data_IF_242383171025
#
_entry.id   IF_242383171025
#
_cell.length_a   1.000
_cell.length_b   1.000
_cell.length_c   1.000
_cell.angle_alpha   90.00
_cell.angle_beta   90.00
_cell.angle_gamma   90.00
#
_symmetry.space_group_name_H-M   'P 1'
#
loop_
_entity.id
_entity.type
_entity.pdbx_description
1 polymer ?
#
# COMPACT_ATOMS: atom_id res chain seq x y z
N UNK A 1 56.30 3.64 4.90
CA UNK A 1 55.33 2.36 4.55
C UNK A 1 53.99 3.48 5.23
N UNK A 2 53.30 4.63 4.80
CA UNK A 2 52.74 5.41 6.02
C UNK A 2 52.23 6.24 5.04
N UNK A 3 52.32 6.76 3.78
CA UNK A 3 51.48 7.58 2.67
C UNK A 3 50.26 7.14 2.24
N UNK A 4 50.48 5.84 1.79
CA UNK A 4 49.24 5.35 1.15
C UNK A 4 48.32 4.86 2.15
N UNK A 5 48.20 4.49 3.59
CA UNK A 5 47.48 4.39 4.08
C UNK A 5 46.66 5.85 4.88
N UNK A 6 47.41 6.73 4.54
CA UNK A 6 46.38 8.21 5.55
C UNK A 6 46.08 8.79 3.73
N UNK A 7 46.03 8.65 2.47
CA UNK A 7 45.34 8.48 1.19
C UNK A 7 44.04 7.71 1.38
N UNK A 8 44.73 6.57 1.77
CA UNK A 8 43.08 5.81 1.62
C UNK A 8 42.51 6.20 3.04
N UNK A 9 42.43 6.32 4.12
CA UNK A 9 42.09 7.41 5.13
C UNK A 9 40.78 8.62 5.03
N UNK A 10 41.85 9.27 3.80
CA UNK A 10 41.41 10.47 3.56
C UNK A 10 40.29 10.20 2.53
N UNK A 11 40.07 9.08 1.74
CA UNK A 11 39.20 9.36 0.64
C UNK A 11 38.08 8.05 0.98
N UNK A 12 38.18 7.44 2.00
CA UNK A 12 37.10 6.73 2.84
C UNK A 12 36.14 7.43 4.07
N UNK A 13 36.80 8.45 4.50
CA UNK A 13 36.44 9.42 5.37
C UNK A 13 35.30 10.13 4.52
N UNK A 14 35.12 10.65 3.22
CA UNK A 14 34.31 11.49 2.62
C UNK A 14 33.09 10.72 2.05
N UNK A 15 33.47 9.41 2.18
CA UNK A 15 32.31 8.77 1.16
C UNK A 15 31.28 8.10 2.20
N UNK A 16 31.86 8.09 3.52
CA UNK A 16 31.05 7.71 4.97
C UNK A 16 30.54 8.83 4.97
N UNK A 17 30.47 10.09 5.49
CA UNK A 17 29.82 11.11 5.66
C UNK A 17 28.81 11.84 4.54
N UNK A 18 28.68 11.67 3.41
CA UNK A 18 28.61 11.67 1.78
C UNK A 18 27.23 10.60 2.01
N UNK A 19 27.67 9.14 2.33
CA UNK A 19 26.77 8.02 2.23
C UNK A 19 25.89 8.60 3.60
N UNK A 20 25.98 8.86 4.52
CA UNK A 20 25.23 9.01 5.58
C UNK A 20 24.01 10.14 5.43
N UNK A 21 24.45 11.19 5.27
CA UNK A 21 24.06 12.81 5.02
C UNK A 21 22.80 12.72 3.35
N UNK A 22 23.48 11.69 2.14
CA UNK A 22 22.69 11.32 1.07
C UNK A 22 21.41 10.57 1.98
N UNK A 23 21.50 9.14 2.67
CA UNK A 23 20.60 8.12 2.92
C UNK A 23 19.49 9.17 3.80
N UNK A 24 20.04 10.41 4.95
CA UNK A 24 19.30 11.12 5.67
C UNK A 24 18.75 11.82 4.96
N UNK A 25 19.04 12.86 3.49
CA UNK A 25 18.14 13.69 2.67
C UNK A 25 17.02 13.02 1.90
N UNK A 26 17.36 11.51 1.72
CA UNK A 26 16.51 10.73 1.06
C UNK A 26 15.02 10.28 2.04
N UNK A 27 15.34 9.68 3.23
CA UNK A 27 14.46 9.04 4.40
C UNK A 27 13.76 10.68 4.27
N UNK A 28 14.08 11.74 4.78
CA UNK A 28 13.63 13.14 4.97
C UNK A 28 12.37 13.26 3.47
N UNK A 29 13.13 13.20 2.52
CA UNK A 29 12.36 13.94 0.94
C UNK A 29 11.27 12.86 0.94
N UNK A 30 11.42 11.49 1.42
CA UNK A 30 10.03 10.75 1.19
C UNK A 30 9.09 10.29 2.43
N UNK A 31 9.38 10.53 3.77
CA UNK A 31 8.63 11.16 4.68
C UNK A 31 7.60 12.34 4.05
N UNK A 32 8.64 13.42 3.97
CA UNK A 32 8.03 14.47 3.30
C UNK A 32 6.95 14.05 2.69
N UNK A 33 7.42 13.59 1.40
CA UNK A 33 6.13 13.44 -0.17
C UNK A 33 5.15 12.28 0.66
N UNK A 34 5.32 11.55 1.27
CA UNK A 34 4.45 10.64 1.94
C UNK A 34 3.23 11.09 2.64
N UNK A 35 3.91 12.24 3.64
CA UNK A 35 2.64 12.87 4.68
C UNK A 35 1.89 14.05 3.64
N UNK A 36 2.40 14.32 2.45
CA UNK A 36 1.08 15.42 1.58
C UNK A 36 0.26 14.70 0.65
N UNK A 37 0.95 13.22 0.74
CA UNK A 37 0.12 12.59 -0.09
C UNK A 37 -0.91 11.98 0.83
N UNK A 38 -0.94 11.64 2.21
CA UNK A 38 -1.94 11.39 3.37
C UNK A 38 -3.03 12.53 3.46
N UNK A 39 -2.28 13.90 3.42
CA UNK A 39 -3.14 14.57 3.75
C UNK A 39 -4.40 15.32 2.29
N UNK A 40 -4.22 13.99 1.84
CA UNK A 40 -5.92 14.09 0.98
C UNK A 40 -5.86 14.42 -0.54
N UNK A 41 -4.86 15.18 -1.10
CA UNK A 41 -4.66 15.35 -2.46
C UNK A 41 -4.69 14.78 -3.48
N UNK A 42 -5.02 13.49 -3.49
CA UNK A 42 -4.62 12.17 -3.73
C UNK A 42 -5.64 11.67 -4.82
N UNK A 43 -7.26 11.27 -5.15
CA UNK A 43 -7.32 10.89 -5.74
C UNK A 43 -8.75 12.11 -6.99
N UNK A 44 -7.86 12.87 -7.69
CA UNK A 44 -8.45 13.36 -8.76
C UNK A 44 -8.14 12.64 -10.20
N UNK A 45 -7.42 11.71 -10.55
CA UNK A 45 -7.83 11.26 -11.68
C UNK A 45 -7.48 9.15 -10.95
N UNK A 46 -7.93 8.13 -12.29
CA UNK A 46 -7.72 6.99 -11.90
C UNK A 46 -6.36 6.76 -12.03
N UNK A 47 -5.53 5.94 -10.86
CA UNK A 47 -4.40 5.43 -11.10
C UNK A 47 -3.61 5.03 -12.54
N UNK A 48 -2.12 4.74 -12.57
CA UNK A 48 -2.07 4.67 -14.13
C UNK A 48 -1.80 3.52 -13.91
N UNK A 49 -1.85 2.67 -13.06
CA UNK A 49 -1.76 1.23 -12.84
C UNK A 49 -2.93 0.03 -12.99
N UNK A 50 -4.36 0.97 -12.87
CA UNK A 50 -5.79 0.84 -13.28
C UNK A 50 -5.38 0.15 -14.23
N UNK A 51 -5.65 -0.75 -15.45
CA UNK A 51 -5.45 -1.62 -16.52
C UNK A 51 -6.59 -1.92 -17.36
N UNK A 52 -6.85 -1.96 -18.27
CA UNK A 52 -8.06 -2.31 -19.18
C UNK A 52 -6.91 -3.61 -19.60
N UNK A 53 -7.46 -5.16 -19.43
CA UNK A 53 -7.18 -6.21 -19.93
C UNK A 53 -8.57 -6.93 -20.48
N UNK A 54 -7.61 -8.15 -21.32
CA UNK A 54 -8.08 -9.18 -22.00
C UNK A 54 -7.49 -10.48 -21.32
N UNK A 55 -8.34 -10.95 -19.94
CA UNK A 55 -8.21 -12.18 -19.46
C UNK A 55 -8.50 -13.27 -20.72
N UNK A 56 -7.95 -14.58 -20.70
CA UNK A 56 -7.97 -15.46 -21.40
C UNK A 56 -8.85 -16.09 -21.07
N UNK A 57 -9.84 -16.26 -20.00
CA UNK A 57 -10.57 -17.65 -19.62
C UNK A 57 -11.78 -16.46 -19.57
N UNK A 58 -11.78 -14.59 -19.35
CA UNK A 58 -13.29 -14.41 -19.15
C UNK A 58 -13.45 -13.82 -20.13
N UNK A 59 -12.57 -12.85 -21.24
CA UNK A 59 -12.69 -11.95 -21.85
C UNK A 59 -12.25 -10.31 -21.31
N UNK A 60 -12.33 -9.54 -22.17
CA UNK A 60 -12.24 -8.12 -21.51
C UNK A 60 -12.54 -7.77 -20.26
N UNK A 61 -11.89 -6.72 -19.19
CA UNK A 61 -12.40 -6.20 -17.97
C UNK A 61 -11.28 -5.10 -17.84
N UNK A 62 -11.61 -4.99 -16.15
CA UNK A 62 -10.56 -3.76 -15.68
C UNK A 62 -10.10 -4.73 -14.29
N UNK A 63 -8.56 -4.42 -14.82
CA UNK A 63 -7.34 -5.15 -13.59
C UNK A 63 -7.36 -3.87 -12.26
N UNK A 64 -7.35 -3.81 -11.37
CA UNK A 64 -7.41 -2.97 -10.39
C UNK A 64 -5.93 -3.78 -9.30
N UNK A 65 -4.64 -3.12 -9.25
CA UNK A 65 -3.73 -4.01 -8.69
C UNK A 65 -3.74 -2.99 -7.08
N UNK A 66 -3.21 -3.74 -6.11
CA UNK A 66 -2.71 -3.53 -4.76
C UNK A 66 -1.56 -2.48 -4.70
N UNK A 67 -1.62 -1.22 -4.09
CA UNK A 67 -1.04 -0.39 -4.09
C UNK A 67 0.22 -0.95 -3.32
N UNK A 68 1.46 -0.36 -4.10
CA UNK A 68 2.61 -0.96 -3.85
C UNK A 68 3.65 -0.28 -3.41
N UNK A 69 3.15 1.32 -3.60
CA UNK A 69 4.45 3.13 -3.53
C UNK A 69 4.91 2.49 -2.32
N UNK A 70 3.65 2.71 -0.60
CA UNK A 70 3.83 2.57 0.10
C UNK A 70 4.49 2.07 1.42
N UNK A 71 4.66 0.55 0.61
CA UNK A 71 5.58 -0.31 1.40
C UNK A 71 7.32 0.14 1.01
N UNK A 72 7.62 0.24 -0.78
CA UNK A 72 8.71 0.52 -1.16
C UNK A 72 9.19 2.07 -0.25
N UNK A 73 8.35 2.72 0.06
CA UNK A 73 8.68 4.43 0.56
C UNK A 73 9.17 4.08 1.56
N UNK A 74 8.14 3.20 3.05
CA UNK A 74 8.72 2.76 4.10
C UNK A 74 10.21 2.30 4.17
N UNK A 75 10.47 0.96 3.49
CA UNK A 75 11.78 0.15 3.20
C UNK A 75 12.79 1.53 2.86
N UNK A 76 12.66 2.08 1.86
CA UNK A 76 13.32 3.46 1.43
C UNK A 76 14.03 3.95 2.54
N UNK A 77 13.04 4.64 3.28
CA UNK A 77 13.29 5.65 4.70
C UNK A 77 13.75 4.53 5.07
N UNK A 78 13.41 3.23 5.64
CA UNK A 78 14.09 2.50 6.56
C UNK A 78 15.54 2.33 6.24
N UNK A 79 15.96 1.76 5.37
CA UNK A 79 17.38 1.68 4.53
C UNK A 79 18.12 3.34 4.45
N UNK A 80 17.44 4.00 4.54
CA UNK A 80 18.07 5.60 4.21
C UNK A 80 18.77 5.48 5.81
N UNK A 81 17.72 5.82 6.75
CA UNK A 81 18.06 5.65 7.99
C UNK A 81 19.05 4.63 8.70
N UNK A 82 18.77 3.60 8.05
CA UNK A 82 20.12 2.35 8.76
C UNK A 82 21.49 2.61 8.32
N UNK A 83 21.51 2.97 7.13
CA UNK A 83 22.93 3.82 6.29
C UNK A 83 23.44 4.87 6.68
N UNK A 84 22.60 5.72 7.42
CA UNK A 84 22.79 7.10 7.86
C UNK A 84 23.35 6.58 9.47
N UNK A 85 22.60 5.43 10.51
CA UNK A 85 22.92 5.37 11.91
C UNK A 85 24.52 4.20 11.57
N UNK A 86 24.45 3.61 10.86
CA UNK A 86 25.71 2.73 10.47
C UNK A 86 26.95 3.32 9.80
N UNK A 87 26.74 4.62 9.31
CA UNK A 87 27.81 5.55 8.79
C UNK A 87 27.97 6.53 10.28
N UNK A 88 27.16 6.45 11.21
CA UNK A 88 27.37 7.65 12.29
C UNK A 88 28.28 6.76 13.38
N UNK A 89 28.15 5.70 12.94
CA UNK A 89 28.74 4.53 14.56
C UNK A 89 29.65 4.24 13.80
N UNK A 90 30.01 4.07 12.64
CA UNK A 90 31.66 3.54 11.89
C UNK A 90 32.18 4.55 12.38
N UNK A 91 31.88 6.26 11.86
CA UNK A 91 32.67 7.31 12.05
C UNK A 91 33.27 7.68 13.64
N UNK A 92 32.05 7.30 14.47
CA UNK A 92 32.52 7.22 16.06
C UNK A 92 33.60 6.00 16.35
N UNK A 93 33.38 4.96 15.91
CA UNK A 93 34.33 4.27 16.30
C UNK A 93 35.87 4.08 15.77
N UNK A 94 36.06 4.67 14.56
CA UNK A 94 37.50 5.07 14.03
C UNK A 94 38.05 6.59 14.68
N UNK A 95 37.27 6.72 15.11
CA UNK A 95 37.84 8.48 15.93
C UNK A 95 38.12 9.47 14.56
N UNK A 96 36.87 8.80 13.91
CA UNK A 96 36.88 10.43 12.27
C UNK A 96 36.50 11.21 12.85
N UNK A 97 35.57 11.77 13.82
CA UNK A 97 35.12 12.99 13.98
C UNK A 97 33.61 13.03 13.90
N UNK A 98 33.12 14.20 14.74
CA UNK A 98 31.39 14.48 15.46
C UNK A 98 30.56 14.84 14.34
N UNK A 99 30.94 14.55 13.03
CA UNK A 99 30.48 15.44 11.87
C UNK A 99 28.85 15.15 11.68
N UNK A 100 28.60 13.88 11.77
CA UNK A 100 27.35 13.39 11.85
C UNK A 100 26.42 13.08 13.25
N UNK A 101 26.97 13.33 14.67
CA UNK A 101 26.63 13.25 15.74
C UNK A 101 26.21 14.55 16.32
N UNK A 102 25.08 14.56 17.00
CA UNK A 102 24.59 16.14 17.63
C UNK A 102 25.76 16.53 18.38
N UNK A 103 26.29 17.50 18.17
CA UNK A 103 27.41 18.47 18.86
C UNK A 103 27.24 17.99 20.72
N UNK A 104 28.39 17.72 21.04
CA UNK A 104 28.31 17.47 22.70
C UNK A 104 27.75 16.53 23.48
N UNK A 105 28.22 15.05 22.82
CA UNK A 105 28.18 14.18 24.14
C UNK A 105 29.05 12.65 23.74
N UNK A 106 30.23 12.88 23.96
CA UNK A 106 31.16 11.82 24.22
C UNK A 106 30.67 10.67 25.08
N UNK A 107 29.61 10.04 24.73
CA UNK A 107 29.08 9.01 25.28
C UNK A 107 29.30 7.13 24.46
N UNK A 108 30.34 6.75 24.72
CA UNK A 108 29.97 5.20 24.43
C UNK A 108 28.50 5.00 23.73
N UNK A 109 28.20 4.69 25.43
CA UNK A 109 26.48 4.36 25.12
C UNK A 109 25.36 4.95 23.17
N UNK A 110 25.97 6.51 23.74
CA UNK A 110 24.98 6.89 22.19
C UNK A 110 25.29 5.80 20.90
N UNK A 111 26.41 6.13 20.53
CA UNK A 111 27.29 5.37 19.45
C UNK A 111 26.76 3.74 19.27
N UNK A 112 26.69 3.22 20.35
CA UNK A 112 26.09 2.00 20.63
C UNK A 112 24.60 1.60 20.44
N UNK A 113 23.97 2.66 21.04
CA UNK A 113 22.49 2.88 20.81
C UNK A 113 22.07 3.13 19.37
N UNK A 114 22.88 4.14 18.82
CA UNK A 114 22.72 4.55 17.14
C UNK A 114 22.95 2.98 16.14
N UNK A 115 23.84 2.17 16.95
CA UNK A 115 24.22 1.27 16.06
C UNK A 115 23.38 0.52 16.04
N UNK A 116 23.07 0.03 16.95
CA UNK A 116 21.60 -1.10 17.38
C UNK A 116 20.46 -0.82 16.72
N UNK A 117 20.11 0.75 16.66
CA UNK A 117 19.20 0.62 16.26
C UNK A 117 18.69 1.12 14.90
N UNK A 118 19.81 1.35 14.18
CA UNK A 118 20.78 1.04 12.37
C UNK A 118 20.29 -0.43 12.09
N UNK A 119 20.89 -1.32 13.15
CA UNK A 119 20.85 -2.89 12.64
C UNK A 119 19.32 -3.06 12.85
N UNK A 120 18.72 -3.12 13.82
CA UNK A 120 17.08 -3.04 14.08
C UNK A 120 15.93 -2.25 12.66
N UNK A 121 16.62 -1.23 12.07
CA UNK A 121 15.81 -0.88 11.03
C UNK A 121 16.22 -1.31 9.64
N UNK A 122 17.26 -1.80 9.74
CA UNK A 122 17.85 -2.68 8.31
C UNK A 122 17.20 -4.15 8.57
N UNK A 123 17.33 -4.61 9.61
CA UNK A 123 16.20 -5.83 9.92
C UNK A 123 14.97 -5.73 9.66
N UNK A 124 14.24 -4.65 10.28
CA UNK A 124 12.80 -4.76 9.77
C UNK A 124 11.97 -4.45 8.52
N UNK A 125 13.40 -3.56 7.80
CA UNK A 125 13.45 -3.59 6.15
C UNK A 125 13.27 -4.79 5.66
N UNK A 126 14.13 -5.68 5.91
CA UNK A 126 14.52 -7.21 5.28
C UNK A 126 13.58 -7.53 5.41
N UNK A 127 12.64 -8.22 6.52
CA UNK A 127 11.55 -8.56 7.26
C UNK A 127 10.24 -8.08 6.15
N UNK A 128 9.77 -6.53 6.33
CA UNK A 128 8.84 -6.28 4.98
C UNK A 128 9.27 -6.41 3.54
N UNK A 129 10.31 -6.89 3.12
CA UNK A 129 10.91 -6.62 1.83
C UNK A 129 10.31 -8.11 1.54
N UNK A 130 10.65 -8.94 2.60
CA UNK A 130 10.69 -10.64 2.53
C UNK A 130 9.07 -11.28 3.01
N UNK A 131 8.07 -10.18 3.47
CA UNK A 131 6.81 -10.41 3.70
C UNK A 131 6.01 -9.87 2.42
N UNK A 132 5.65 -10.50 1.41
CA UNK A 132 4.70 -9.78 -0.21
C UNK A 132 3.26 -10.10 0.27
N UNK A 133 2.60 -9.68 -0.26
CA UNK A 133 1.22 -9.71 0.05
C UNK A 133 0.70 -9.00 -1.47
N UNK A 134 0.00 -9.20 -2.62
CA UNK A 134 -0.17 -8.42 -3.93
C UNK A 134 -1.27 -9.19 -4.08
N UNK A 135 -2.36 -8.53 -4.07
CA UNK A 135 -3.90 -8.64 -4.70
C UNK A 135 -4.44 -7.60 -5.25
N UNK A 136 -4.58 -8.39 -7.23
CA UNK A 136 -4.84 -8.24 -7.98
C UNK A 136 -6.69 -8.51 -8.14
N UNK A 137 -7.49 -7.12 -8.18
CA UNK A 137 -9.03 -7.23 -8.10
C UNK A 137 -9.42 -7.45 -9.78
N UNK A 138 -9.56 -8.30 -10.51
CA UNK A 138 -10.10 -8.50 -11.97
C UNK A 138 -12.06 -7.50 -11.79
N UNK A 139 -12.17 -7.15 -12.77
CA UNK A 139 -13.68 -7.20 -12.60
C UNK A 139 -13.72 -6.98 -14.24
N UNK A 140 -15.40 -8.27 -14.62
CA UNK A 140 -15.01 -8.46 -16.02
C UNK A 140 -16.78 -8.63 -16.19
N UNK A 141 -17.81 -8.52 -17.10
CA UNK A 141 -18.56 -8.84 -17.67
C UNK A 141 -19.32 -9.89 -17.07
N UNK A 142 -18.80 -11.42 -16.82
CA UNK A 142 -19.02 -12.45 -16.41
C UNK A 142 -18.74 -12.68 -14.98
N UNK A 143 -18.21 -11.46 -13.92
CA UNK A 143 -17.98 -11.10 -12.60
C UNK A 143 -16.90 -11.34 -12.14
N UNK A 144 -16.55 -11.19 -10.64
CA UNK A 144 -15.33 -10.42 -10.20
C UNK A 144 -14.37 -11.78 -9.76
N UNK A 145 -12.78 -11.60 -10.06
CA UNK A 145 -11.94 -11.92 -9.46
C UNK A 145 -10.84 -11.54 -8.60
N UNK A 146 -10.17 -11.99 -7.57
CA UNK A 146 -9.66 -11.51 -6.61
C UNK A 146 -8.47 -12.61 -6.84
N UNK A 147 -7.71 -12.61 -6.99
CA UNK A 147 -6.43 -12.85 -7.18
C UNK A 147 -5.23 -12.53 -6.14
N UNK A 148 -5.09 -13.22 -5.00
CA UNK A 148 -4.15 -12.86 -4.05
C UNK A 148 -3.12 -13.83 -3.79
N UNK A 149 -1.90 -13.00 -4.42
CA UNK A 149 -0.14 -13.87 -4.67
C UNK A 149 0.48 -13.40 -3.13
N UNK A 150 0.60 -14.40 -2.15
CA UNK A 150 1.08 -13.93 -0.70
C UNK A 150 2.69 -15.28 -1.02
N UNK A 151 3.77 -14.13 -0.39
CA UNK A 151 5.05 -14.68 -0.52
C UNK A 151 5.75 -14.38 0.73
N UNK A 152 5.90 -15.51 2.02
CA UNK A 152 6.19 -15.39 3.19
C UNK A 152 7.90 -15.95 3.02
N UNK A 153 8.39 -14.85 3.17
CA UNK A 153 10.06 -15.80 2.96
C UNK A 153 10.43 -16.37 1.67
N UNK A 154 10.10 -17.51 2.16
CA UNK A 154 10.67 -18.82 0.82
C UNK A 154 9.10 -19.48 0.31
N UNK A 155 7.90 -19.22 1.25
CA UNK A 155 6.66 -20.11 1.14
C UNK A 155 5.77 -19.13 -0.22
N UNK A 156 5.80 -19.46 -1.16
CA UNK A 156 4.34 -19.04 -1.88
C UNK A 156 3.17 -19.80 -1.75
N UNK A 157 2.14 -19.02 -1.38
CA UNK A 157 0.88 -19.23 -1.67
C UNK A 157 0.21 -18.51 -2.71
N UNK A 158 -0.56 -18.88 -3.41
CA UNK A 158 -1.98 -18.48 -4.07
C UNK A 158 -3.43 -18.93 -4.04
N UNK A 159 -4.23 -17.31 -3.49
CA UNK A 159 -5.42 -17.87 -3.44
C UNK A 159 -6.49 -17.17 -4.46
N UNK A 160 -6.96 -17.53 -4.82
CA UNK A 160 -7.67 -17.28 -6.37
C UNK A 160 -9.07 -17.44 -6.37
N UNK A 161 -9.94 -16.44 -6.24
CA UNK A 161 -11.29 -16.67 -6.14
C UNK A 161 -11.75 -15.79 -6.80
N UNK A 162 -13.48 -16.34 -7.90
CA UNK A 162 -14.11 -16.04 -8.74
C UNK A 162 -15.40 -16.34 -8.35
N UNK A 163 -15.98 -15.17 -8.32
CA UNK A 163 -17.47 -14.88 -8.11
C UNK A 163 -18.58 -14.89 -9.49
N UNK A 164 -19.03 -15.26 -10.41
CA UNK A 164 -19.87 -15.05 -10.60
C UNK A 164 -20.80 -13.79 -10.39
N UNK A 165 -21.50 -12.49 -11.46
CA UNK A 165 -22.23 -11.50 -10.70
C UNK A 165 -23.60 -12.45 -10.24
N UNK A 166 -23.95 -13.32 -10.68
CA UNK A 166 -25.67 -14.39 -10.07
C UNK A 166 -24.80 -14.66 -8.49
N UNK A 167 -23.70 -15.48 -8.64
CA UNK A 167 -23.38 -16.13 -7.19
C UNK A 167 -23.55 -14.81 -5.73
N UNK A 168 -23.04 -13.68 -6.39
CA UNK A 168 -23.17 -12.27 -5.29
C UNK A 168 -24.29 -11.96 -5.23
N UNK A 169 -24.67 -12.45 -3.81
CA UNK A 169 -26.40 -12.37 -2.96
C UNK A 169 -26.52 -10.38 -2.66
N UNK A 170 -25.13 -10.42 -2.36
CA UNK A 170 -24.64 -8.86 -1.60
C UNK A 170 -23.74 -8.32 -1.72
N UNK A 171 -23.79 -6.99 -2.31
CA UNK A 171 -22.56 -6.56 -1.60
C UNK A 171 -22.57 -5.73 -0.26
N UNK A 172 -21.67 -5.56 1.18
CA UNK A 172 -21.69 -5.00 1.78
C UNK A 172 -20.55 -3.63 1.93
N UNK A 173 -20.69 -3.03 2.73
CA UNK A 173 -19.80 -2.01 3.29
C UNK A 173 -18.98 -2.89 4.85
N UNK A 174 -17.99 -3.01 4.51
CA UNK A 174 -17.25 -3.85 5.91
C UNK A 174 -16.45 -2.71 6.57
N UNK A 175 -15.79 -2.93 7.24
CA UNK A 175 -14.71 -2.10 8.11
C UNK A 175 -13.79 -3.11 8.48
N UNK A 176 -12.55 -2.86 8.76
CA UNK A 176 -11.41 -3.39 9.56
C UNK A 176 -10.71 -2.34 10.65
N UNK A 177 -11.06 -2.41 11.86
CA UNK A 177 -10.20 -1.92 13.01
C UNK A 177 -8.76 -3.00 12.69
N UNK A 178 -8.07 -2.23 13.03
CA UNK A 178 -6.75 -2.57 13.06
C UNK A 178 -6.75 -2.84 14.80
N UNK A 179 -6.39 -3.63 15.21
CA UNK A 179 -5.95 -4.16 16.70
C UNK A 179 -5.29 -3.45 17.32
N UNK A 180 -5.39 -2.67 18.75
CA UNK A 180 -4.65 -1.14 18.81
C UNK A 180 -4.51 -0.04 18.46
N UNK A 181 -5.49 0.55 17.36
CA UNK A 181 -5.84 1.68 16.90
C UNK A 181 -7.06 1.99 16.65
N UNK A 182 -7.17 3.32 16.49
CA UNK A 182 -8.74 4.08 15.81
C UNK A 182 -8.91 3.73 14.69
N UNK A 183 -8.02 4.17 13.65
CA UNK A 183 -7.76 3.75 12.46
C UNK A 183 -8.84 2.90 11.81
N UNK A 184 -9.68 2.94 11.73
CA UNK A 184 -10.74 2.23 10.42
C UNK A 184 -10.69 1.81 8.92
N UNK A 185 -10.30 0.98 8.35
CA UNK A 185 -9.90 0.28 7.12
C UNK A 185 -10.96 0.10 6.07
N UNK A 186 -11.49 1.06 5.06
CA UNK A 186 -12.36 0.29 4.07
C UNK A 186 -12.08 -1.07 4.01
N UNK A 187 -13.24 -1.99 3.34
CA UNK A 187 -13.15 -3.29 2.92
C UNK A 187 -14.73 -3.14 2.29
N UNK A 188 -14.46 -3.91 1.36
CA UNK A 188 -16.23 -4.51 0.44
C UNK A 188 -16.03 -5.52 0.98
N UNK A 189 -17.44 -6.17 1.40
CA UNK A 189 -17.96 -7.20 2.02
C UNK A 189 -18.79 -8.11 0.66
N UNK A 190 -18.16 -8.83 -0.18
CA UNK A 190 -19.05 -9.91 -1.18
C UNK A 190 -19.79 -10.86 -0.59
N UNK A 191 -20.94 -11.39 -0.81
CA UNK A 191 -21.46 -12.05 0.23
C UNK A 191 -22.05 -12.91 -0.93
N UNK A 192 -22.43 -14.25 -1.28
CA UNK A 192 -22.28 -15.47 -1.70
C UNK A 192 -23.31 -16.01 -1.39
N UNK A 193 -24.13 -17.00 -2.07
CA UNK A 193 -24.91 -18.22 -1.88
C UNK A 193 -24.33 -19.19 -1.79
N UNK A 194 -23.36 -19.71 -2.53
CA UNK A 194 -22.46 -20.78 -2.36
C UNK A 194 -21.34 -20.41 -1.22
N UNK A 195 -21.16 -21.91 -0.36
CA UNK A 195 -20.21 -21.66 0.31
C UNK A 195 -18.33 -22.03 -0.74
N UNK A 196 -17.58 -20.86 -0.12
CA UNK A 196 -16.09 -20.72 -0.86
C UNK A 196 -15.67 -21.98 -0.13
N UNK A 197 -14.82 -22.60 -1.19
CA UNK A 197 -13.85 -23.57 -0.74
C UNK A 197 -13.11 -22.81 0.49
N UNK A 198 -11.89 -23.76 1.45
CA UNK A 198 -11.46 -23.52 2.34
C UNK A 198 -9.99 -22.77 1.51
N UNK A 199 -9.55 -23.64 0.70
CA UNK A 199 -8.50 -23.61 -0.19
C UNK A 199 -8.09 -22.36 -0.81
N UNK A 200 -8.89 -21.54 -1.25
CA UNK A 200 -9.27 -20.54 -1.86
C UNK A 200 -9.24 -18.62 -0.93
N UNK A 201 -9.68 -19.34 0.33
CA UNK A 201 -10.02 -18.11 0.98
C UNK A 201 -9.05 -17.60 2.00
N UNK A 202 -8.79 -16.63 2.11
CA UNK A 202 -8.36 -15.62 3.01
C UNK A 202 -8.48 -15.38 4.18
N UNK A 203 -7.72 -15.03 5.10
CA UNK A 203 -7.95 -14.49 6.50
C UNK A 203 -9.10 -14.05 7.01
N UNK A 204 -9.25 -13.03 5.71
CA UNK A 204 -10.43 -12.01 5.99
C UNK A 204 -12.00 -12.74 5.12
N UNK A 205 -11.83 -13.73 5.16
CA UNK A 205 -13.01 -14.54 4.45
C UNK A 205 -13.62 -15.29 5.18
N UNK A 206 -15.38 -15.30 4.86
CA UNK A 206 -15.75 -16.39 5.36
C UNK A 206 -16.62 -17.19 4.60
N UNK A 207 -16.99 -18.36 5.27
CA UNK A 207 -17.70 -18.94 4.26
C UNK A 207 -18.44 -18.76 2.69
N UNK A 208 -19.13 -17.69 3.49
CA UNK A 208 -20.05 -17.05 2.34
C UNK A 208 -19.82 -15.46 1.93
N UNK A 209 -18.92 -14.66 2.49
CA UNK A 209 -18.26 -13.56 2.04
C UNK A 209 -16.57 -13.76 1.77
N UNK A 210 -16.79 -13.20 0.32
CA UNK A 210 -15.11 -12.92 0.26
C UNK A 210 -15.30 -10.94 0.45
N UNK A 211 -14.12 -11.00 1.62
CA UNK A 211 -13.69 -9.51 1.85
C UNK A 211 -12.29 -8.80 0.77
N UNK A 212 -12.80 -7.71 -0.07
CA UNK A 212 -12.26 -6.97 -0.74
C UNK A 212 -11.61 -5.85 -0.03
N UNK A 213 -10.38 -6.12 -0.14
CA UNK A 213 -9.56 -5.02 1.02
C UNK A 213 -9.44 -3.95 0.35
N UNK A 214 -10.34 -2.66 0.10
CA UNK A 214 -10.35 -1.33 -0.93
C UNK A 214 -9.02 -0.95 -0.38
N UNK A 215 -9.10 -0.63 0.74
CA UNK A 215 -7.70 0.47 1.35
C UNK A 215 -6.49 -0.12 0.46
N UNK A 216 -6.41 -1.44 -0.09
CA UNK A 216 -5.42 -1.95 -0.46
C UNK A 216 -5.04 -1.44 -1.69
N UNK A 217 -6.73 -0.97 -2.83
CA UNK A 217 -6.36 -1.32 -4.00
C UNK A 217 -5.72 0.53 -4.42
N UNK A 218 -5.55 0.02 -5.15
CA UNK A 218 -5.24 1.54 -6.05
C UNK A 218 -6.08 2.57 -6.26
N UNK A 219 -7.46 2.41 -6.16
CA UNK A 219 -8.91 2.74 -6.50
C UNK A 219 -8.93 3.34 -5.48
N UNK A 220 -10.02 4.24 -5.64
CA UNK A 220 -10.70 5.19 -4.50
C UNK A 220 -11.69 4.55 -3.94
N UNK A 221 -12.13 3.82 -2.64
CA UNK A 221 -13.03 2.52 -1.82
C UNK A 221 -14.59 3.00 -2.56
N UNK A 222 -15.04 4.75 -2.24
CA UNK A 222 -16.36 4.73 -2.57
C UNK A 222 -16.57 4.35 -4.39
N UNK A 223 -15.96 4.72 -5.29
CA UNK A 223 -15.73 4.49 -6.36
C UNK A 223 -15.69 3.05 -6.75
N UNK A 224 -15.14 2.21 -6.05
CA UNK A 224 -15.00 1.13 -6.67
C UNK A 224 -16.25 0.10 -5.93
N UNK A 225 -16.71 0.62 -4.97
CA UNK A 225 -18.03 -0.02 -3.83
C UNK A 225 -19.44 0.36 -5.14
N UNK A 226 -19.57 2.03 -5.09
CA UNK A 226 -21.01 2.44 -6.31
C UNK A 226 -20.41 1.56 -7.68
N UNK A 227 -19.41 1.46 -8.32
CA UNK A 227 -19.33 0.50 -9.31
C UNK A 227 -19.83 -0.94 -9.33
N UNK A 228 -19.64 -1.53 -7.97
CA UNK A 228 -19.54 -2.97 -7.88
C UNK A 228 -21.23 -2.72 -7.35
N UNK A 229 -21.88 -1.91 -6.69
CA UNK A 229 -23.01 -2.16 -6.61
C UNK A 229 -24.01 -1.90 -8.07
N UNK A 230 -23.97 -0.72 -8.64
CA UNK A 230 -24.29 -0.50 -10.30
C UNK A 230 -24.44 -1.60 -10.85
N UNK A 231 -22.86 -2.84 -11.30
CA UNK A 231 -23.18 -3.84 -12.09
C UNK A 231 -23.76 -4.85 -11.51
N UNK A 232 -23.47 -4.91 -9.95
CA UNK A 232 -24.61 -5.95 -9.32
C UNK A 232 -26.11 -5.54 -9.71
N UNK A 233 -26.80 -4.59 -9.54
CA UNK A 233 -28.08 -4.14 -9.86
C UNK A 233 -28.26 -4.02 -11.02
N UNK A 234 -27.52 -3.45 -12.11
CA UNK A 234 -28.09 -3.14 -13.86
C UNK A 234 -27.07 -4.30 -14.37
N UNK A 235 -27.67 -5.37 -14.84
CA UNK A 235 -26.86 -6.64 -15.81
C UNK A 235 -26.40 -6.11 -17.10
N UNK A 236 -27.08 -4.90 -17.53
CA UNK A 236 -26.98 -4.38 -18.84
C UNK A 236 -25.86 -2.96 -18.73
N UNK A 237 -25.36 -2.83 -17.41
CA UNK A 237 -23.96 -1.85 -17.77
C UNK A 237 -22.60 -2.71 -17.67
N UNK A 238 -22.87 -4.20 -17.35
CA UNK A 238 -21.65 -5.28 -17.95
C UNK A 238 -21.10 -5.06 -18.65
N UNK A 239 -21.77 -4.71 -19.84
CA UNK A 239 -21.23 -4.73 -21.40
C UNK A 239 -20.03 -3.35 -21.33
N UNK A 240 -20.47 -2.29 -20.50
CA UNK A 240 -19.45 -0.90 -19.98
C UNK A 240 -18.10 -1.29 -19.75
N UNK A 241 -17.86 -2.48 -19.02
CA UNK A 241 -16.27 -3.36 -18.96
C UNK A 241 -16.08 -3.71 -19.89
N UNK A 242 -16.26 -4.27 -21.29
CA UNK A 242 -15.87 -4.29 -22.60
C UNK A 242 -15.76 -3.47 -23.44
N UNK A 243 -15.33 -2.11 -22.62
CA UNK A 243 -14.92 -0.76 -23.40
C UNK A 243 -13.35 -0.58 -23.47
N UNK A 244 -12.49 -0.04 -23.92
CA UNK A 244 -11.32 0.28 -23.99
C UNK A 244 -11.40 1.51 -22.95
N UNK A 245 -12.48 2.18 -22.77
CA UNK A 245 -12.53 3.15 -22.03
C UNK A 245 -12.97 3.16 -20.62
N UNK A 246 -13.09 1.45 -20.00
CA UNK A 246 -14.09 1.20 -18.80
C UNK A 246 -13.58 1.60 -17.26
N UNK A 247 -11.97 1.92 -18.00
CA UNK A 247 -11.17 2.59 -16.67
C UNK A 247 -11.75 3.98 -15.92
N UNK A 248 -12.05 4.58 -17.19
CA UNK A 248 -13.28 5.92 -16.62
C UNK A 248 -14.19 5.76 -15.86
N UNK A 249 -14.60 4.61 -15.80
CA UNK A 249 -15.69 4.33 -14.53
C UNK A 249 -14.97 4.18 -13.26
N UNK A 250 -14.02 4.31 -13.09
CA UNK A 250 -13.00 4.12 -11.52
C UNK A 250 -12.54 5.59 -11.79
N UNK A 251 -13.56 6.66 -12.34
CA UNK A 251 -12.92 7.92 -11.90
C UNK A 251 -13.62 8.51 -10.82
N UNK A 252 -13.40 8.74 -9.80
CA UNK A 252 -13.63 9.72 -8.83
C UNK A 252 -14.00 10.72 -9.45
N UNK A 253 -15.67 11.25 -8.92
CA UNK A 253 -15.97 12.93 -9.11
C UNK A 253 -15.43 13.67 -8.37
N UNK A 254 -15.48 14.69 -9.21
CA UNK A 254 -14.24 16.09 -8.52
C UNK A 254 -14.35 16.53 -7.23
N UNK A 255 -13.41 16.72 -6.74
CA UNK A 255 -13.14 16.62 -4.84
C UNK A 255 -14.80 18.21 -4.78
N UNK A 256 -14.67 19.15 -5.69
CA UNK A 256 -16.14 20.06 -5.59
C UNK A 256 -17.63 19.25 -6.21
N UNK A 257 -17.79 18.33 -6.57
CA UNK A 257 -19.05 17.43 -5.96
C UNK A 257 -19.07 16.92 -5.26
N UNK A 258 -18.15 16.26 -4.66
CA UNK A 258 -18.11 15.23 -3.09
C UNK A 258 -18.70 16.72 -1.91
N UNK A 259 -17.56 17.64 -1.96
CA UNK A 259 -18.26 18.74 -1.27
C UNK A 259 -19.54 19.02 -1.03
N UNK A 260 -20.16 19.16 -2.27
CA UNK A 260 -21.30 19.78 -2.91
C UNK A 260 -21.96 18.46 -2.22
N UNK A 261 -21.85 17.65 -2.85
CA UNK A 261 -23.08 15.99 -2.31
C UNK A 261 -22.84 16.42 -0.56
N UNK A 262 -21.94 16.44 0.15
CA UNK A 262 -21.58 16.20 1.60
C UNK A 262 -21.90 17.48 2.22
N UNK A 263 -22.38 18.76 1.72
CA UNK A 263 -22.95 19.54 1.98
C UNK A 263 -24.48 19.74 1.49
N UNK A 264 -25.34 18.69 0.63
CA UNK A 264 -26.55 18.50 0.78
C UNK A 264 -26.75 18.05 2.11
N UNK A 265 -27.46 18.31 3.31
CA UNK A 265 -27.98 18.15 4.66
C UNK A 265 -29.38 16.95 3.71
N UNK A 266 -29.37 15.83 4.01
CA UNK A 266 -30.51 14.67 4.10
C UNK A 266 -31.87 15.60 4.46
N UNK A 267 -31.92 16.34 4.16
CA UNK A 267 -33.46 17.12 3.76
C UNK A 267 -34.68 16.11 3.18
N UNK A 268 -34.36 14.72 3.81
CA UNK A 268 -35.35 13.64 4.41
C UNK A 268 -35.29 12.79 5.00
N UNK A 269 -35.18 13.67 6.18
CA UNK A 269 -36.15 12.74 7.58
C UNK A 269 -37.07 13.18 7.96
N UNK A 270 -38.42 13.25 6.68
CA UNK A 270 -39.81 13.62 7.17
C UNK A 270 -39.88 12.72 8.05
N UNK A 271 -40.48 13.21 9.12
CA UNK A 271 -41.67 13.19 9.78
C UNK A 271 -42.70 11.98 9.32
N UNK A 272 -42.88 10.98 10.05
CA UNK A 272 -44.04 10.72 9.72
C UNK A 272 -44.10 9.59 11.50
N UNK A 273 -44.93 10.23 11.98
CA UNK A 273 -45.71 9.62 13.18
C UNK A 273 -45.14 8.69 14.34
#
# INVERSE_FOLDING_TARGET
MSFAFVQDTIRTNDFQVTLGAAGGSIALFVIARSSFRRAGLRDLRPHRDIRFRHDRDRGPGISIPTRRTEVWTTVAVMLGLAAYGSAAAFTWHSGLGEALLPINRDNSESALFIAVCAAGMGLIAVLIVSIRFETTLYISPRGVRRYVRRRVFFKKQVFDISLSWEGIARIGVGSLGVGGGTTVHPVIDLHTNEPIPPEARTRHDSECRVAVMAHQLVTEPNTLFALLERLAENPRDRELLTKSDAVDLLRPPPLRERFRAARKPSRQHGNNR
#
